data_IF_842289864264
#
_entry.id   IF_842289864264
#
_cell.length_a   1.000
_cell.length_b   1.000
_cell.length_c   1.000
_cell.angle_alpha   90.00
_cell.angle_beta   90.00
_cell.angle_gamma   90.00
#
_symmetry.space_group_name_H-M   'P 1'
#
loop_
_entity.id
_entity.type
_entity.pdbx_description
1 polymer ?
#
# COMPACT_ATOMS: atom_id res chain seq x y z
N UNK A 1 -54.00 -37.44 -45.13
CA UNK A 1 -52.98 -37.22 -46.12
C UNK A 1 -53.14 -35.53 -46.50
N UNK A 2 -52.11 -35.03 -45.40
CA UNK A 2 -50.95 -33.85 -45.27
C UNK A 2 -50.84 -33.50 -43.91
N UNK A 3 -49.90 -34.11 -43.39
CA UNK A 3 -48.20 -33.34 -42.78
C UNK A 3 -48.25 -32.40 -42.72
N UNK A 4 -48.27 -31.64 -41.05
CA UNK A 4 -47.39 -31.58 -40.58
C UNK A 4 -47.14 -29.98 -39.93
N UNK A 5 -47.04 -29.84 -38.32
CA UNK A 5 -45.73 -28.98 -38.25
C UNK A 5 -46.24 -29.10 -36.48
N UNK A 6 -45.94 -29.92 -35.68
CA UNK A 6 -45.42 -29.40 -34.01
C UNK A 6 -44.19 -28.94 -33.71
N UNK A 7 -44.61 -27.15 -33.52
CA UNK A 7 -43.78 -26.14 -33.00
C UNK A 7 -43.36 -26.67 -31.53
N UNK A 8 -41.92 -26.71 -31.53
CA UNK A 8 -41.46 -26.82 -30.88
C UNK A 8 -40.95 -25.52 -30.10
N UNK A 9 -41.37 -25.24 -29.17
CA UNK A 9 -40.90 -23.72 -28.47
C UNK A 9 -41.01 -23.90 -27.06
N UNK A 10 -40.11 -24.45 -26.62
CA UNK A 10 -39.65 -23.76 -25.66
C UNK A 10 -38.69 -24.59 -24.61
N UNK A 11 -37.39 -25.16 -24.90
CA UNK A 11 -35.94 -25.90 -24.35
C UNK A 11 -35.82 -24.06 -23.51
N UNK A 12 -35.51 -24.49 -21.99
CA UNK A 12 -34.85 -24.32 -20.75
C UNK A 12 -33.79 -23.37 -21.17
N UNK A 13 -34.45 -22.15 -20.53
CA UNK A 13 -32.87 -21.07 -20.31
C UNK A 13 -33.97 -20.24 -19.00
N UNK A 14 -33.99 -21.19 -18.09
CA UNK A 14 -33.63 -20.16 -17.03
C UNK A 14 -33.15 -20.47 -15.96
N UNK A 15 -31.79 -21.15 -15.61
CA UNK A 15 -30.91 -21.42 -14.39
C UNK A 15 -29.45 -20.80 -15.03
N UNK A 16 -29.15 -19.81 -15.68
CA UNK A 16 -27.93 -19.31 -15.03
C UNK A 16 -28.24 -18.20 -14.77
N UNK A 17 -28.31 -17.23 -14.22
CA UNK A 17 -28.22 -16.31 -14.18
C UNK A 17 -28.75 -15.82 -12.62
N UNK A 18 -27.90 -16.25 -11.72
CA UNK A 18 -27.43 -15.36 -10.18
C UNK A 18 -26.20 -16.44 -9.50
N UNK A 19 -25.30 -16.66 -10.21
CA UNK A 19 -24.11 -16.80 -9.24
C UNK A 19 -23.63 -15.69 -8.11
N UNK A 20 -24.58 -14.93 -7.67
CA UNK A 20 -24.35 -13.69 -6.41
C UNK A 20 -23.15 -14.58 -5.94
N UNK A 21 -21.88 -14.34 -6.44
CA UNK A 21 -20.96 -14.75 -5.43
C UNK A 21 -21.33 -14.91 -3.65
N UNK A 22 -21.77 -15.71 -3.41
CA UNK A 22 -22.07 -15.36 -2.05
C UNK A 22 -20.49 -16.07 -1.22
N UNK A 23 -19.73 -14.91 -1.15
CA UNK A 23 -18.47 -15.63 0.19
C UNK A 23 -19.18 -15.92 1.37
N UNK A 24 -18.85 -16.64 1.14
CA UNK A 24 -19.04 -17.70 2.63
C UNK A 24 -18.31 -16.96 3.63
N UNK A 25 -18.82 -15.88 4.33
CA UNK A 25 -18.63 -15.43 5.35
C UNK A 25 -17.26 -16.37 6.22
N UNK A 26 -16.19 -16.15 5.44
CA UNK A 26 -15.19 -17.29 5.97
C UNK A 26 -14.62 -16.45 7.66
N UNK A 27 -15.05 -17.19 9.04
CA UNK A 27 -14.61 -16.29 10.66
C UNK A 27 -13.34 -15.82 10.50
N UNK A 28 -13.58 -14.50 10.86
CA UNK A 28 -12.20 -13.66 11.18
C UNK A 28 -11.20 -15.07 11.82
N UNK A 29 -10.07 -14.27 11.55
CA UNK A 29 -8.66 -14.92 12.55
C UNK A 29 -8.87 -14.78 13.70
N UNK A 30 -8.44 -15.54 14.68
CA UNK A 30 -8.29 -15.17 15.93
C UNK A 30 -6.89 -15.46 16.73
N UNK A 31 -6.71 -14.30 17.69
CA UNK A 31 -5.24 -14.92 18.37
C UNK A 31 -5.41 -15.18 19.73
N UNK A 32 -4.91 -16.41 20.33
CA UNK A 32 -4.91 -17.02 21.32
C UNK A 32 -3.99 -17.08 22.44
N UNK A 33 -2.74 -16.98 21.77
CA UNK A 33 -1.51 -16.57 22.43
C UNK A 33 0.19 -16.10 21.53
N UNK A 34 0.60 -15.40 22.83
CA UNK A 34 1.34 -14.68 22.31
C UNK A 34 2.83 -14.99 23.61
N UNK A 35 3.89 -15.51 22.82
CA UNK A 35 5.25 -15.51 23.24
C UNK A 35 6.40 -14.64 22.72
N UNK A 36 7.18 -14.18 23.67
CA UNK A 36 8.41 -13.42 23.22
C UNK A 36 8.20 -12.17 23.91
N UNK A 37 9.17 -11.30 24.04
CA UNK A 37 9.15 -10.01 24.14
C UNK A 37 8.70 -9.18 23.35
N UNK A 38 7.95 -8.05 22.83
CA UNK A 38 7.16 -6.79 22.16
C UNK A 38 8.06 -5.84 22.77
N UNK A 39 9.56 -6.24 21.96
CA UNK A 39 10.69 -5.04 21.95
C UNK A 39 11.02 -5.14 20.09
N UNK A 40 11.30 -3.60 19.60
CA UNK A 40 11.90 -3.79 18.54
C UNK A 40 12.78 -4.64 18.22
N UNK A 41 12.73 -5.25 17.19
CA UNK A 41 13.49 -6.19 16.62
C UNK A 41 13.56 -7.44 16.98
N UNK A 42 13.04 -7.69 18.12
CA UNK A 42 13.10 -9.35 19.18
C UNK A 42 11.70 -9.73 17.87
N UNK A 43 11.90 -10.87 18.06
CA UNK A 43 11.39 -12.45 17.85
C UNK A 43 10.29 -12.39 18.16
N UNK A 44 8.57 -12.47 18.16
CA UNK A 44 7.70 -13.04 18.81
C UNK A 44 7.00 -13.92 17.73
N UNK A 45 6.48 -15.02 18.84
CA UNK A 45 5.26 -16.17 18.82
C UNK A 45 3.70 -15.26 18.58
N UNK A 46 3.15 -15.38 17.27
CA UNK A 46 1.62 -15.13 17.81
C UNK A 46 0.65 -16.56 17.45
N UNK A 47 0.23 -17.26 18.29
CA UNK A 47 -0.66 -18.74 18.05
C UNK A 47 -2.27 -18.18 17.93
N UNK A 48 -2.93 -18.67 17.01
CA UNK A 48 -4.21 -18.54 16.92
C UNK A 48 -4.99 -19.85 15.99
N UNK A 49 -5.58 -19.36 15.08
CA UNK A 49 -6.55 -19.96 14.09
C UNK A 49 -7.13 -18.85 12.86
N UNK A 50 -7.43 -19.64 11.76
CA UNK A 50 -7.67 -19.07 11.08
C UNK A 50 -6.81 -17.87 10.14
N UNK A 51 -5.67 -17.81 10.33
CA UNK A 51 -4.54 -16.88 10.11
C UNK A 51 -4.24 -17.15 8.55
N UNK A 52 -5.06 -18.70 7.57
CA UNK A 52 -4.64 -18.65 6.45
C UNK A 52 -3.64 -19.24 5.88
N UNK A 53 -3.54 -19.57 4.79
CA UNK A 53 -2.45 -19.76 4.13
C UNK A 53 -1.43 -19.09 3.47
N UNK A 54 -0.40 -18.68 3.89
CA UNK A 54 0.62 -17.83 2.88
C UNK A 54 1.98 -18.67 2.76
N UNK A 55 1.75 -18.35 1.08
CA UNK A 55 3.26 -19.41 0.67
C UNK A 55 4.45 -18.55 1.10
N UNK A 56 4.36 -17.82 0.95
CA UNK A 56 5.93 -16.54 1.76
C UNK A 56 5.49 -16.26 3.03
N UNK A 57 6.35 -16.22 3.86
CA UNK A 57 5.93 -15.56 5.27
C UNK A 57 6.77 -14.32 5.22
N UNK A 58 7.69 -14.18 4.43
CA UNK A 58 8.29 -12.85 4.52
C UNK A 58 7.69 -11.82 3.08
N UNK A 59 7.25 -10.47 3.54
CA UNK A 59 7.22 -10.01 2.33
C UNK A 59 7.90 -10.15 1.07
N UNK A 60 7.54 -9.22 -0.06
CA UNK A 60 8.42 -9.87 -0.87
C UNK A 60 9.37 -8.21 -0.74
N UNK A 61 9.38 -7.44 -0.18
CA UNK A 61 10.07 -6.42 0.21
C UNK A 61 9.70 -5.44 1.60
N UNK A 62 10.61 -5.31 2.20
CA UNK A 62 10.63 -4.50 3.97
C UNK A 62 12.07 -3.76 3.45
N UNK A 63 12.00 -2.47 4.02
CA UNK A 63 12.82 -1.47 4.44
C UNK A 63 12.68 -0.49 5.54
N UNK A 64 13.25 -0.29 6.94
CA UNK A 64 12.59 0.30 7.55
C UNK A 64 14.01 1.92 7.04
N UNK A 65 14.73 1.21 6.48
CA UNK A 65 16.26 2.04 6.12
C UNK A 65 16.87 2.42 7.38
N UNK A 66 16.83 1.51 8.58
CA UNK A 66 17.74 1.85 9.73
C UNK A 66 19.35 1.51 9.66
N UNK A 67 19.45 0.23 8.65
CA UNK A 67 20.38 -0.22 8.17
C UNK A 67 21.87 0.21 7.51
N UNK A 68 20.75 1.77 7.02
CA UNK A 68 21.72 2.36 5.43
C UNK A 68 22.40 3.34 6.56
N UNK A 69 23.09 3.58 5.29
CA UNK A 69 24.56 5.09 6.01
C UNK A 69 23.68 6.40 4.91
N UNK A 70 23.73 7.20 5.83
CA UNK A 70 23.29 8.58 5.35
C UNK A 70 23.94 9.27 4.51
N UNK A 71 23.75 9.79 3.11
CA UNK A 71 24.49 10.31 2.53
C UNK A 71 24.45 9.26 0.54
N UNK A 72 24.32 8.09 1.76
CA UNK A 72 24.61 7.17 0.62
C UNK A 72 23.38 7.03 -0.42
N UNK A 73 23.40 6.43 -1.93
CA UNK A 73 22.30 6.30 -2.85
C UNK A 73 21.44 5.07 -2.26
N UNK A 74 20.27 5.08 -2.80
CA UNK A 74 19.13 4.48 -2.47
C UNK A 74 19.77 2.98 -2.93
N UNK A 75 20.49 3.16 -4.07
CA UNK A 75 20.72 1.93 -4.44
C UNK A 75 21.54 0.58 -3.98
N UNK A 76 22.40 1.30 -2.13
CA UNK A 76 23.14 0.38 -1.73
C UNK A 76 22.21 -0.80 -0.43
N UNK A 77 20.91 -0.15 -0.83
CA UNK A 77 20.24 -0.86 -0.24
C UNK A 77 18.64 -1.91 -0.96
N UNK A 78 19.40 -2.58 -2.50
CA UNK A 78 18.40 -3.58 -3.29
C UNK A 78 17.54 -2.89 -3.78
N UNK A 79 17.67 -1.55 -3.43
CA UNK A 79 16.68 -0.43 -4.58
C UNK A 79 17.10 -0.24 -6.02
N UNK A 80 15.70 -0.20 -6.55
CA UNK A 80 16.68 0.24 -7.92
C UNK A 80 16.38 1.76 -8.63
N UNK A 81 16.85 2.58 -9.26
CA UNK A 81 17.02 3.92 -9.46
C UNK A 81 17.14 3.87 -11.19
N UNK A 82 16.62 4.89 -11.50
CA UNK A 82 17.10 5.50 -13.00
C UNK A 82 18.07 6.85 -13.18
N UNK A 83 19.29 6.56 -13.59
CA UNK A 83 20.34 7.41 -13.58
C UNK A 83 20.37 8.35 -14.77
N UNK A 84 19.49 9.60 -15.33
CA UNK A 84 19.96 10.21 -16.20
C UNK A 84 20.19 11.26 -15.80
N UNK A 85 21.19 12.39 -16.63
CA UNK A 85 21.46 13.55 -16.46
C UNK A 85 20.58 14.23 -15.76
N UNK A 86 19.11 14.15 -15.98
CA UNK A 86 18.08 15.47 -15.18
C UNK A 86 17.32 14.68 -14.04
N UNK A 87 18.05 13.04 -13.68
CA UNK A 87 17.45 12.72 -12.38
C UNK A 87 18.38 12.59 -11.30
N UNK A 88 17.66 13.15 -9.86
CA UNK A 88 17.96 13.44 -8.90
C UNK A 88 18.12 12.28 -8.10
N UNK A 89 19.63 11.40 -7.77
CA UNK A 89 19.62 10.16 -7.28
C UNK A 89 18.87 10.45 -5.41
N UNK A 90 17.92 9.83 -5.05
CA UNK A 90 17.47 9.29 -3.75
C UNK A 90 18.68 9.07 -2.69
N UNK A 91 18.58 9.70 -1.73
CA UNK A 91 19.90 9.52 -0.75
C UNK A 91 18.66 8.82 0.45
N UNK A 92 19.93 8.44 1.55
CA UNK A 92 19.85 8.24 3.00
C UNK A 92 20.20 8.95 3.84
N UNK A 93 18.79 9.42 4.75
CA UNK A 93 19.31 10.76 5.27
C UNK A 93 18.78 10.99 6.78
N UNK A 94 19.76 11.34 7.84
CA UNK A 94 18.83 11.20 9.24
C UNK A 94 18.23 12.20 9.87
N UNK A 95 17.90 13.29 9.27
CA UNK A 95 17.59 14.71 9.83
C UNK A 95 15.59 14.40 9.80
N UNK A 96 15.66 13.48 9.37
CA UNK A 96 13.95 14.02 9.00
C UNK A 96 13.52 12.57 9.16
N UNK A 97 14.31 11.86 10.03
CA UNK A 97 13.36 10.22 10.22
C UNK A 97 12.39 10.36 11.18
N UNK A 98 11.56 9.34 10.58
CA UNK A 98 10.26 9.17 11.65
C UNK A 98 10.68 9.04 13.04
N UNK A 99 9.72 10.29 14.01
CA UNK A 99 10.72 10.44 15.77
C UNK A 99 9.92 9.25 16.27
N UNK A 100 11.17 8.71 17.40
CA UNK A 100 10.14 7.65 18.18
C UNK A 100 11.42 6.22 18.09
N UNK A 101 12.34 6.50 16.85
CA UNK A 101 13.21 4.69 17.14
C UNK A 101 14.18 5.02 15.33
N UNK A 102 13.69 5.73 14.91
CA UNK A 102 13.94 5.14 13.12
C UNK A 102 15.48 6.55 13.00
N UNK A 103 16.67 5.45 12.52
CA UNK A 103 17.46 6.86 12.29
C UNK A 103 17.51 7.17 11.15
N UNK A 104 16.79 6.51 10.66
CA UNK A 104 17.03 6.92 8.96
C UNK A 104 15.97 6.99 7.91
N UNK A 105 15.87 7.79 6.70
CA UNK A 105 14.65 7.93 5.48
C UNK A 105 15.44 8.04 4.83
N UNK A 106 14.69 7.45 3.80
CA UNK A 106 14.42 8.08 2.18
C UNK A 106 14.34 9.03 1.65
N UNK A 107 15.19 10.12 1.09
CA UNK A 107 15.06 11.84 1.09
C UNK A 107 15.16 11.71 -0.43
N UNK A 108 14.11 12.31 -1.27
CA UNK A 108 14.12 12.43 -2.57
C UNK A 108 13.81 13.77 -2.18
N UNK A 109 14.21 14.59 -3.72
CA UNK A 109 14.35 15.68 -3.90
C UNK A 109 14.31 15.57 -5.77
N UNK A 110 13.04 16.86 -5.68
CA UNK A 110 12.68 16.71 -7.12
C UNK A 110 13.15 18.19 -7.68
N UNK A 111 13.54 18.29 -8.97
CA UNK A 111 13.65 19.99 -8.96
C UNK A 111 12.52 20.22 -10.60
N UNK A 112 11.87 21.48 -10.05
CA UNK A 112 10.88 21.92 -11.66
C UNK A 112 11.52 22.57 -12.35
N UNK A 113 12.82 22.01 -13.54
CA UNK A 113 13.23 23.34 -13.83
C UNK A 113 12.59 23.09 -15.45
N UNK A 114 11.65 23.59 -16.48
CA UNK A 114 11.12 23.33 -17.74
C UNK A 114 10.94 21.70 -18.02
N UNK A 115 9.65 21.30 -17.05
CA UNK A 115 9.07 20.01 -18.03
C UNK A 115 9.88 18.54 -17.81
N UNK A 116 10.10 17.94 -16.70
CA UNK A 116 9.98 17.02 -16.56
C UNK A 116 11.75 16.50 -15.81
N UNK A 117 11.52 16.30 -14.27
CA UNK A 117 12.55 15.77 -13.48
C UNK A 117 11.58 15.21 -12.55
N UNK A 118 12.45 13.29 -12.44
CA UNK A 118 12.50 12.38 -12.05
C UNK A 118 12.68 11.66 -11.03
N UNK A 119 12.94 12.04 -9.66
CA UNK A 119 13.28 11.75 -8.56
C UNK A 119 12.86 10.17 -8.02
N UNK A 120 13.33 9.09 -8.39
CA UNK A 120 12.27 8.04 -8.41
C UNK A 120 12.96 6.81 -7.64
N UNK A 121 12.87 5.75 -6.94
CA UNK A 121 13.70 4.15 -6.71
C UNK A 121 12.01 3.51 -6.67
N UNK A 122 12.19 1.79 -7.17
CA UNK A 122 11.67 1.41 -7.10
C UNK A 122 12.07 -0.04 -7.05
N UNK A 123 11.31 -1.04 -6.64
CA UNK A 123 11.48 -2.22 -6.28
C UNK A 123 11.20 -3.05 -7.95
N UNK A 124 12.67 -3.78 -7.94
CA UNK A 124 12.47 -4.01 -8.89
C UNK A 124 11.90 -5.77 -9.24
N UNK A 125 10.86 -5.90 -9.77
CA UNK A 125 10.50 -7.26 -9.48
C UNK A 125 11.05 -8.65 -10.32
N UNK A 126 11.36 -7.83 -11.06
CA UNK A 126 11.72 -8.85 -12.68
C UNK A 126 10.80 -9.40 -13.44
N UNK A 127 11.03 -10.50 -14.09
CA UNK A 127 9.93 -11.00 -14.55
C UNK A 127 8.79 -11.77 -14.15
N UNK A 128 8.83 -11.49 -12.72
CA UNK A 128 7.81 -11.97 -11.81
C UNK A 128 6.37 -11.05 -12.12
N UNK A 129 5.52 -11.51 -12.46
CA UNK A 129 4.21 -11.39 -12.76
C UNK A 129 3.46 -11.32 -11.35
N UNK A 130 3.05 -9.77 -11.17
CA UNK A 130 2.49 -9.29 -9.60
C UNK A 130 1.48 -8.95 -9.62
N UNK A 131 0.38 -10.23 -9.59
CA UNK A 131 -0.99 -9.77 -10.12
C UNK A 131 -2.03 -9.07 -8.25
N UNK A 132 -1.27 -9.63 -7.59
CA UNK A 132 -1.85 -8.95 -6.20
C UNK A 132 -1.02 -8.64 -5.15
N UNK A 133 -1.23 -7.19 -5.02
CA UNK A 133 -0.42 -6.34 -3.92
C UNK A 133 -0.77 -5.93 -2.78
N UNK A 134 -0.02 -5.65 -1.62
CA UNK A 134 -0.33 -5.25 -0.73
C UNK A 134 0.49 -4.03 -0.61
N UNK A 135 0.65 -2.91 0.05
CA UNK A 135 1.76 -2.25 -0.11
C UNK A 135 1.49 -1.13 1.00
N UNK A 136 2.47 -0.51 1.93
CA UNK A 136 2.39 0.43 2.87
C UNK A 136 3.86 0.74 3.11
N UNK A 137 3.47 2.18 3.06
CA UNK A 137 4.64 2.99 3.81
C UNK A 137 4.37 4.44 3.98
N UNK A 138 5.31 4.57 5.10
CA UNK A 138 5.14 5.98 4.94
C UNK A 138 5.90 7.27 3.73
N UNK A 139 5.00 8.39 4.67
CA UNK A 139 5.92 9.39 3.43
C UNK A 139 5.64 10.98 4.07
N UNK A 140 6.41 11.42 3.76
CA UNK A 140 6.09 13.39 4.56
C UNK A 140 6.84 14.35 3.39
N UNK A 141 5.61 14.90 3.56
CA UNK A 141 6.18 15.92 1.94
C UNK A 141 6.71 17.05 2.83
N UNK A 142 7.61 17.93 2.31
CA UNK A 142 8.65 19.00 2.50
C UNK A 142 8.30 20.16 1.48
N UNK A 143 7.75 20.79 2.75
CA UNK A 143 7.76 22.39 1.31
C UNK A 143 8.87 23.37 2.04
N UNK A 144 9.87 23.88 1.48
CA UNK A 144 10.61 24.88 1.80
C UNK A 144 10.88 26.27 1.35
N UNK A 145 10.62 27.21 2.10
CA UNK A 145 10.32 28.78 2.06
C UNK A 145 10.53 29.13 0.70
N UNK A 146 9.36 29.90 -0.25
CA UNK A 146 9.89 30.14 -1.78
C UNK A 146 9.51 29.30 -3.11
N UNK A 147 8.91 27.88 -2.25
CA UNK A 147 8.92 27.07 -3.63
C UNK A 147 7.62 27.29 -3.62
N UNK A 148 7.37 27.60 -5.44
CA UNK A 148 5.80 28.22 -5.88
C UNK A 148 5.08 26.53 -5.86
N UNK A 149 4.20 26.84 -5.80
CA UNK A 149 2.91 25.34 -5.84
C UNK A 149 2.83 24.96 -7.13
N UNK A 150 3.73 23.39 -7.05
CA UNK A 150 3.20 22.24 -8.14
C UNK A 150 2.08 22.46 -8.86
N UNK A 151 1.73 22.10 -9.81
CA UNK A 151 0.91 21.75 -10.62
C UNK A 151 0.18 20.21 -10.71
N UNK A 152 1.38 19.33 -10.79
CA UNK A 152 1.48 18.16 -10.74
C UNK A 152 2.82 17.32 -10.22
N UNK A 153 2.14 16.43 -9.16
CA UNK A 153 3.28 15.16 -8.94
C UNK A 153 3.02 14.07 -8.24
N UNK A 154 3.68 13.30 -8.81
CA UNK A 154 3.49 11.99 -8.70
C UNK A 154 4.24 10.91 -7.91
N UNK A 155 3.68 10.63 -7.08
CA UNK A 155 5.04 10.17 -5.61
C UNK A 155 4.30 8.49 -5.70
N UNK A 156 3.95 7.94 -6.57
CA UNK A 156 3.75 6.26 -6.53
C UNK A 156 2.76 5.71 -7.40
N UNK A 157 3.98 4.51 -7.84
CA UNK A 157 3.21 3.76 -9.13
C UNK A 157 3.54 2.55 -9.01
N UNK A 158 2.36 1.65 -9.69
CA UNK A 158 3.01 0.41 -9.96
C UNK A 158 2.77 0.06 -11.84
N UNK A 159 3.93 -0.32 -11.65
CA UNK A 159 4.55 -0.42 -13.64
C UNK A 159 4.78 -2.03 -13.95
N UNK A 160 4.60 -1.54 -15.37
CA UNK A 160 5.29 -2.86 -15.86
C UNK A 160 6.65 -3.27 -16.17
N UNK A 161 7.42 -1.93 -16.58
CA UNK A 161 8.53 -1.50 -16.40
C UNK A 161 9.22 0.22 -16.01
N UNK A 162 10.08 -0.22 -14.93
CA UNK A 162 10.28 0.82 -14.58
C UNK A 162 11.48 1.50 -15.69
N UNK A 163 12.21 0.50 -16.48
CA UNK A 163 13.63 0.62 -17.17
C UNK A 163 13.33 1.47 -18.59
N UNK A 164 11.77 2.08 -18.91
CA UNK A 164 12.07 2.30 -20.52
C UNK A 164 12.20 4.18 -20.26
N UNK A 165 12.44 4.69 -19.34
CA UNK A 165 13.50 6.12 -19.42
C UNK A 165 12.66 6.71 -20.28
N UNK A 166 11.35 6.14 -20.96
CA UNK A 166 10.53 7.11 -22.14
C UNK A 166 9.52 7.73 -20.59
N UNK A 167 9.39 8.69 -19.39
CA UNK A 167 8.60 9.06 -19.40
C UNK A 167 7.44 8.60 -19.62
N UNK A 168 6.96 7.37 -19.70
CA UNK A 168 5.20 6.84 -20.12
C UNK A 168 5.48 5.40 -19.92
N UNK A 169 5.22 5.16 -18.17
CA UNK A 169 5.07 3.74 -18.04
C UNK A 169 3.51 3.80 -18.14
N UNK A 170 2.71 2.51 -18.87
CA UNK A 170 1.26 2.22 -18.18
C UNK A 170 1.39 1.86 -16.81
N UNK A 171 0.83 2.90 -16.31
CA UNK A 171 0.95 2.39 -14.64
C UNK A 171 -0.39 2.59 -13.96
N UNK A 172 -0.88 1.57 -12.96
CA UNK A 172 -1.90 2.07 -12.31
C UNK A 172 -0.96 2.65 -10.96
N UNK A 173 -0.90 4.32 -11.54
CA UNK A 173 0.22 4.87 -10.82
C UNK A 173 -1.61 6.03 -9.97
N UNK A 174 -1.45 6.22 -8.68
CA UNK A 174 -2.02 7.32 -7.96
C UNK A 174 -1.01 8.04 -6.98
N UNK A 175 -1.13 9.26 -7.58
CA UNK A 175 -1.72 10.71 -6.63
C UNK A 175 -0.86 11.97 -7.19
N UNK A 176 -1.77 12.37 -7.95
CA UNK A 176 -1.48 14.02 -8.72
C UNK A 176 -2.31 15.08 -7.88
N UNK A 177 -1.08 15.75 -7.75
CA UNK A 177 -1.55 17.33 -6.84
C UNK A 177 -2.01 18.26 -8.25
N UNK A 178 -3.49 18.21 -7.88
CA UNK A 178 -3.68 19.54 -9.33
C UNK A 178 -4.19 20.87 -8.45
N UNK A 179 -3.15 21.29 -8.46
CA UNK A 179 -3.63 22.66 -7.89
C UNK A 179 -3.95 24.11 -8.90
N UNK A 180 -4.45 23.41 -9.67
CA UNK A 180 -5.28 24.46 -10.89
C UNK A 180 -6.73 24.30 -10.75
N UNK A 181 -7.41 25.49 -10.20
CA UNK A 181 -8.38 26.36 -10.03
C UNK A 181 -9.74 24.91 -9.53
N UNK A 182 -9.22 24.72 -7.84
CA UNK A 182 -10.15 24.08 -7.12
C UNK A 182 -10.07 24.57 -6.26
N UNK A 183 -11.08 25.45 -5.24
CA UNK A 183 -10.74 25.84 -4.30
C UNK A 183 -10.08 24.63 -3.07
N UNK A 184 -8.92 24.18 -2.69
CA UNK A 184 -8.28 23.46 -1.49
C UNK A 184 -7.62 22.83 -2.58
N UNK A 185 -5.95 22.31 -1.40
CA UNK A 185 -5.39 21.13 -1.88
C UNK A 185 -5.66 19.73 -2.06
N UNK A 186 -6.13 19.57 -3.52
CA UNK A 186 -6.66 18.07 -3.81
C UNK A 186 -5.69 17.32 -4.32
N UNK A 187 -5.27 15.90 -3.71
CA UNK A 187 -4.92 14.32 -4.92
C UNK A 187 -5.69 13.57 -5.24
N UNK A 188 -4.98 13.00 -6.21
CA UNK A 188 -5.95 12.34 -6.85
C UNK A 188 -5.09 10.80 -7.00
N UNK A 189 -5.83 9.66 -7.11
CA UNK A 189 -5.78 8.22 -7.47
C UNK A 189 -6.52 7.77 -8.80
N UNK A 190 -5.20 7.74 -9.81
CA UNK A 190 -5.80 7.63 -10.64
C UNK A 190 -5.50 6.11 -11.26
N UNK A 191 -6.38 5.59 -11.94
CA UNK A 191 -6.11 3.92 -12.63
C UNK A 191 -6.17 4.00 -14.12
N UNK A 192 -5.31 4.45 -15.08
CA UNK A 192 -5.17 4.18 -16.35
C UNK A 192 -4.67 3.01 -17.07
N UNK A 193 -5.79 2.24 -17.80
CA UNK A 193 -5.35 0.74 -18.58
C UNK A 193 -4.17 1.12 -19.67
N UNK A 194 -4.33 2.20 -19.90
CA UNK A 194 -3.34 3.00 -21.37
C UNK A 194 -2.16 3.46 -21.36
N UNK A 195 -1.21 3.14 -21.79
CA UNK A 195 0.08 3.64 -21.82
C UNK A 195 -0.46 5.60 -22.56
N UNK A 196 0.06 6.25 -21.76
CA UNK A 196 0.42 7.86 -22.17
C UNK A 196 -1.35 8.69 -22.44
N UNK A 197 -1.36 9.89 -22.92
CA UNK A 197 -2.25 10.91 -23.22
C UNK A 197 -3.32 10.42 -23.42
N UNK A 198 -4.27 10.26 -22.29
CA UNK A 198 -5.22 9.60 -23.11
C UNK A 198 -6.73 10.27 -24.07
N UNK A 199 -6.05 10.16 -25.13
CA UNK A 199 -7.06 10.90 -25.67
C UNK A 199 -8.61 11.06 -25.55
N UNK A 200 -9.17 12.51 -25.28
CA UNK A 200 -10.51 12.75 -24.09
C UNK A 200 -11.46 11.75 -24.81
N UNK A 201 -11.72 11.39 -26.05
CA UNK A 201 -12.59 10.31 -26.59
C UNK A 201 -12.31 8.86 -26.08
N UNK A 202 -11.23 8.79 -25.06
CA UNK A 202 -10.96 7.60 -24.39
C UNK A 202 -10.96 7.69 -22.92
N UNK A 203 -10.84 8.98 -22.46
CA UNK A 203 -10.88 9.37 -20.82
C UNK A 203 -11.66 8.49 -20.21
N UNK A 204 -12.85 7.72 -21.36
CA UNK A 204 -13.84 6.85 -20.14
C UNK A 204 -13.21 5.42 -19.41
N UNK A 205 -11.92 5.28 -19.62
CA UNK A 205 -10.95 4.58 -19.24
C UNK A 205 -10.16 5.12 -17.88
N UNK A 206 -10.32 6.04 -17.42
CA UNK A 206 -9.51 6.42 -16.13
C UNK A 206 -10.79 7.16 -14.90
N UNK A 207 -10.34 5.73 -14.21
CA UNK A 207 -11.42 6.46 -12.65
C UNK A 207 -10.50 7.00 -12.07
N UNK A 208 -10.89 8.53 -11.50
CA UNK A 208 -10.05 9.21 -10.80
C UNK A 208 -10.68 9.09 -9.52
N UNK A 209 -9.83 9.04 -8.06
CA UNK A 209 -10.76 9.50 -6.83
C UNK A 209 -10.17 10.22 -6.34
N UNK A 210 -10.54 11.32 -5.73
CA UNK A 210 -9.76 12.74 -5.09
C UNK A 210 -10.32 12.70 -3.95
N UNK A 211 -9.00 13.18 -3.15
CA UNK A 211 -8.77 13.51 -1.58
C UNK A 211 -7.69 14.64 -1.69
N UNK A 212 -8.08 14.58 0.01
CA UNK A 212 -7.46 15.93 0.64
C UNK A 212 -5.89 15.48 1.21
N UNK A 213 -5.72 16.70 0.71
CA UNK A 213 -3.88 16.08 0.53
C UNK A 213 -3.75 16.31 2.26
N UNK A 214 -2.35 15.71 2.31
CA UNK A 214 -2.27 15.54 3.96
C UNK A 214 -1.35 16.99 3.65
N UNK A 215 -1.64 16.63 4.90
CA UNK A 215 -0.39 18.10 5.51
C UNK A 215 1.22 18.38 5.35
N UNK A 216 1.74 19.22 5.07
CA UNK A 216 3.49 19.55 4.61
C UNK A 216 3.90 19.13 6.25
N UNK A 217 5.37 18.45 5.67
CA UNK A 217 6.09 18.12 7.00
C UNK A 217 5.56 17.00 8.29
N UNK A 218 4.82 16.40 7.36
CA UNK A 218 3.91 15.93 8.13
C UNK A 218 4.10 14.20 8.17
N UNK A 219 4.64 13.06 9.10
CA UNK A 219 4.76 11.90 8.14
C UNK A 219 3.15 11.10 8.16
N UNK A 220 2.49 10.93 7.01
CA UNK A 220 1.53 10.31 6.94
C UNK A 220 1.84 8.65 6.01
N UNK A 221 0.73 7.54 6.71
CA UNK A 221 1.07 6.33 5.96
C UNK A 221 -0.27 6.16 5.48
N UNK A 222 0.68 5.50 4.41
CA UNK A 222 -0.43 5.12 3.22
C UNK A 222 -0.14 3.38 2.99
N UNK A 223 -1.59 3.25 2.94
CA UNK A 223 -2.02 1.63 2.34
C UNK A 223 -2.88 1.51 1.16
N UNK A 224 -1.97 0.02 0.52
CA UNK A 224 -3.06 0.00 -0.52
C UNK A 224 -2.81 -1.46 -0.69
N UNK A 225 -4.13 -1.77 -1.12
CA UNK A 225 -4.41 -3.61 -1.85
C UNK A 225 -5.12 -3.46 -3.14
N UNK A 226 -3.74 -4.11 -3.99
CA UNK A 226 -4.51 -3.99 -5.54
C UNK A 226 -4.27 -5.27 -5.88
N UNK A 227 -5.79 -5.78 -7.06
CA UNK A 227 -5.63 -6.39 -7.15
C UNK A 227 -5.68 -6.39 -8.98
N UNK A 228 -4.66 -7.08 -9.73
CA UNK A 228 -5.00 -6.79 -11.19
C UNK A 228 -5.99 -7.49 -11.80
N UNK A 229 -6.83 -6.71 -12.66
CA UNK A 229 -7.87 -7.28 -13.63
C UNK A 229 -7.12 -8.02 -14.61
N UNK A 230 -8.34 -9.01 -15.54
CA UNK A 230 -8.51 -9.45 -16.77
C UNK A 230 -8.07 -8.17 -17.72
N UNK A 231 -7.41 -8.08 -18.79
CA UNK A 231 -7.46 -7.15 -19.69
C UNK A 231 -8.12 -5.46 -19.40
N UNK A 232 -9.50 -5.74 -20.12
CA UNK A 232 -9.77 -4.32 -19.91
C UNK A 232 -11.31 -4.42 -19.06
N UNK A 233 -11.04 -5.84 -18.53
CA UNK A 233 -12.22 -5.94 -17.88
C UNK A 233 -12.62 -5.02 -16.51
N UNK A 234 -13.45 -4.46 -16.18
CA UNK A 234 -13.93 -3.72 -14.86
C UNK A 234 -13.56 -4.98 -13.40
N UNK A 235 -12.30 -5.47 -13.30
CA UNK A 235 -13.22 -6.79 -12.24
C UNK A 235 -11.23 -6.61 -10.99
N UNK A 236 -10.80 -5.49 -11.48
CA UNK A 236 -9.72 -5.26 -10.60
C UNK A 236 -10.30 -5.01 -9.70
N UNK A 237 -9.04 -4.59 -8.43
CA UNK A 237 -9.50 -3.68 -6.68
C UNK A 237 -8.66 -2.89 -6.42
N UNK A 238 -8.97 -1.89 -5.78
CA UNK A 238 -8.25 -1.18 -5.46
C UNK A 238 -8.72 -0.64 -3.91
N UNK A 239 -7.85 -0.43 -3.20
CA UNK A 239 -7.80 0.18 -1.79
C UNK A 239 -6.79 0.63 -1.21
N UNK A 240 -7.09 1.74 -0.90
CA UNK A 240 -6.27 2.92 0.36
C UNK A 240 -6.93 3.01 0.92
N UNK A 241 -5.60 3.18 2.26
CA UNK A 241 -6.23 4.12 2.91
C UNK A 241 -4.88 5.12 3.80
N UNK A 242 -5.46 5.71 4.46
CA UNK A 242 -4.03 6.85 4.75
C UNK A 242 -4.34 7.39 6.77
N UNK A 243 -3.30 7.40 6.94
CA UNK A 243 -3.08 7.63 8.47
C UNK A 243 -2.45 8.39 9.10
N UNK A 244 -2.62 9.33 9.92
CA UNK A 244 -1.62 10.42 9.74
C UNK A 244 -1.54 10.10 11.73
N UNK A 245 -1.78 9.57 11.62
CA UNK A 245 -1.40 8.78 13.72
C UNK A 245 -2.00 9.40 14.63
N UNK A 246 -3.32 10.59 14.37
CA UNK A 246 -4.30 11.56 14.63
C UNK A 246 -5.86 10.87 14.72
N UNK A 247 -6.09 11.19 13.63
CA UNK A 247 -7.47 10.34 13.02
C UNK A 247 -7.72 8.92 12.66
N UNK A 248 -8.26 8.81 12.86
CA UNK A 248 -8.57 7.14 12.33
C UNK A 248 -8.29 7.05 10.75
N UNK A 249 -7.71 5.96 10.64
CA UNK A 249 -7.65 5.70 9.41
C UNK A 249 -8.19 6.02 8.25
N UNK A 250 -7.95 7.05 6.89
CA UNK A 250 -9.47 7.57 6.27
C UNK A 250 -9.38 6.75 5.20
N UNK A 251 -10.74 5.85 4.79
CA UNK A 251 -10.49 5.51 3.37
C UNK A 251 -10.64 6.74 2.13
N UNK A 252 -9.36 6.44 1.16
CA UNK A 252 -9.17 7.26 0.25
C UNK A 252 -10.09 6.51 -1.24
N UNK A 253 -9.46 5.45 -1.09
CA UNK A 253 -10.61 4.43 -1.96
C UNK A 253 -10.79 2.57 -1.70
N UNK A 254 -12.11 2.88 -2.19
CA UNK A 254 -12.15 1.08 -2.14
C UNK A 254 -13.18 0.88 -2.86
N UNK A 255 -12.71 0.16 -4.08
CA UNK A 255 -13.56 -0.33 -5.36
C UNK A 255 -12.97 -1.52 -6.05
N UNK A 256 -13.87 -2.41 -6.46
CA UNK A 256 -13.26 -3.79 -7.26
C UNK A 256 -13.85 -4.03 -7.98
N UNK A 257 -14.42 -2.91 -9.01
CA UNK A 257 -14.56 -2.74 -10.43
C UNK A 257 -13.82 -1.76 -10.87
N UNK A 258 -12.40 -1.97 -11.02
CA UNK A 258 -11.89 -1.19 -11.96
C UNK A 258 -11.00 -2.03 -13.20
N UNK A 259 -10.83 -1.33 -13.72
CA UNK A 259 -10.23 -1.10 -15.07
C UNK A 259 -8.67 -1.59 -14.14
N UNK A 260 -7.55 -2.35 -14.08
CA UNK A 260 -6.06 -1.76 -13.95
C UNK A 260 -5.82 -3.25 -14.61
N UNK A 261 -6.10 -3.33 -15.87
CA UNK A 261 -4.87 -3.76 -16.46
C UNK A 261 -5.56 -3.40 -18.12
N UNK A 262 -4.59 -3.34 -19.02
CA UNK A 262 -4.86 -3.18 -20.59
C UNK A 262 -4.88 -4.15 -21.40
N UNK A 263 -5.48 -3.61 -22.67
CA UNK A 263 -5.95 -5.02 -23.73
C UNK A 263 -4.88 -5.73 -23.70
N UNK A 264 -3.74 -5.23 -23.70
CA UNK A 264 -2.32 -6.05 -24.09
C UNK A 264 -1.58 -6.67 -23.19
N UNK A 265 -2.35 -6.88 -21.72
CA UNK A 265 -2.53 -7.47 -21.05
C UNK A 265 -1.17 -8.11 -20.33
N UNK A 266 -0.32 -6.56 -20.08
CA UNK A 266 0.90 -6.70 -19.75
C UNK A 266 1.28 -6.77 -17.76
N UNK A 267 2.39 -7.65 -17.17
CA UNK A 267 2.65 -8.28 -16.14
C UNK A 267 3.31 -6.42 -15.26
N UNK A 268 2.56 -6.46 -14.23
CA UNK A 268 2.70 -5.82 -12.97
C UNK A 268 4.72 -6.73 -12.31
N UNK A 269 5.44 -5.42 -12.68
CA UNK A 269 6.94 -5.91 -11.92
C UNK A 269 7.44 -4.86 -11.19
N UNK A 270 6.66 -3.72 -11.39
CA UNK A 270 7.67 -2.79 -10.64
C UNK A 270 7.27 -1.71 -10.02
N UNK A 271 7.19 -1.61 -8.88
CA UNK A 271 6.69 -0.78 -8.15
C UNK A 271 7.47 0.70 -7.56
N UNK A 272 6.90 1.45 -7.87
CA UNK A 272 7.87 2.75 -8.17
C UNK A 272 7.62 4.19 -7.43
N UNK A 273 8.25 4.98 -6.29
CA UNK A 273 8.24 5.70 -5.69
C UNK A 273 8.80 6.86 -6.01
N UNK A 274 7.69 7.81 -6.09
CA UNK A 274 8.43 8.99 -6.75
C UNK A 274 8.49 9.06 -8.64
N UNK A 275 8.69 10.44 -9.00
CA UNK A 275 9.13 10.20 -10.39
C UNK A 275 8.59 11.16 -11.05
N UNK A 276 7.98 12.27 -10.71
CA UNK A 276 7.68 13.02 -11.45
C UNK A 276 6.63 14.50 -10.52
N UNK A 277 7.24 15.73 -10.97
CA UNK A 277 6.82 17.02 -10.62
C UNK A 277 7.08 18.08 -11.84
N UNK A 278 5.48 18.29 -11.96
CA UNK A 278 5.79 19.95 -12.97
C UNK A 278 5.51 21.13 -12.43
N UNK A 279 5.86 21.80 -13.23
CA UNK A 279 5.88 23.35 -12.52
C UNK A 279 4.82 23.23 -13.57
N UNK A 280 2.91 23.65 -13.19
CA UNK A 280 1.95 24.41 -14.18
C UNK A 280 2.24 25.85 -15.07
N UNK A 281 2.31 25.99 -16.21
CA UNK A 281 2.56 26.60 -16.82
C UNK A 281 3.03 28.51 -16.41
N UNK A 282 3.82 28.47 -16.12
CA UNK A 282 3.84 29.76 -15.71
C UNK A 282 4.65 30.80 -16.32
N UNK A 283 4.09 31.49 -16.74
CA UNK A 283 4.67 33.10 -17.91
C UNK A 283 6.13 32.36 -18.14
N UNK A 284 6.53 32.47 -19.75
CA UNK A 284 8.07 32.24 -20.23
C UNK A 284 8.99 33.32 -19.23
N UNK A 285 9.60 33.48 -18.49
CA UNK A 285 10.76 34.57 -18.18
C UNK A 285 10.88 34.57 -16.94
N UNK A 286 10.30 34.04 -15.53
CA UNK A 286 10.38 33.79 -14.21
C UNK A 286 11.08 32.81 -14.19
N UNK A 287 12.67 33.20 -13.51
CA UNK A 287 13.11 31.82 -12.56
C UNK A 287 12.25 30.86 -11.67
N UNK A 288 11.92 29.85 -12.92
CA UNK A 288 10.61 28.18 -12.23
C UNK A 288 11.65 27.57 -11.62
N UNK A 289 12.36 27.38 -10.88
CA UNK A 289 12.42 26.28 -9.90
C UNK A 289 12.12 26.56 -8.66
N UNK A 290 10.87 24.95 -8.60
CA UNK A 290 10.53 24.63 -7.30
C UNK A 290 11.23 22.97 -7.17
N UNK A 291 11.71 23.20 -5.37
CA UNK A 291 12.14 21.95 -5.44
C UNK A 291 11.01 21.16 -3.96
N UNK A 292 10.72 20.17 -4.77
CA UNK A 292 9.80 19.32 -4.04
C UNK A 292 10.85 18.71 -3.57
N UNK A 293 10.37 18.24 -2.00
CA UNK A 293 11.13 16.93 -1.26
C UNK A 293 9.90 16.15 -0.44
N UNK A 294 10.42 14.89 -0.43
CA UNK A 294 9.64 13.77 0.00
C UNK A 294 10.51 13.14 0.77
N UNK A 295 10.24 12.83 2.21
CA UNK A 295 10.48 11.58 2.72
C UNK A 295 9.64 10.25 2.85
N UNK A 296 10.52 9.31 2.68
CA UNK A 296 9.39 7.51 2.80
C UNK A 296 10.55 6.92 3.85
N UNK A 297 9.58 6.01 4.52
CA UNK A 297 9.86 5.15 5.57
C UNK A 297 8.91 4.12 5.84
N UNK A 298 9.72 3.26 6.05
CA UNK A 298 9.33 1.77 6.51
C UNK A 298 7.82 1.01 5.30
N UNK A 299 8.84 1.01 4.24
CA UNK A 299 8.19 0.60 3.21
C UNK A 299 8.42 -1.36 3.12
N UNK A 300 7.14 -1.20 2.84
CA UNK A 300 6.44 -2.84 2.42
C UNK A 300 5.63 -3.17 1.79
N UNK A 301 6.04 -4.44 0.97
CA UNK A 301 5.52 -4.54 -0.16
C UNK A 301 5.11 -6.39 0.23
N UNK A 302 4.35 -6.31 -0.11
CA UNK A 302 4.00 -8.17 -0.01
C UNK A 302 2.59 -8.18 -1.48
N UNK A 303 2.15 -9.65 -1.80
CA UNK A 303 1.86 -10.34 -2.85
C UNK A 303 -0.06 -10.78 -2.46
N UNK A 304 0.00 -10.50 -1.13
CA UNK A 304 -1.08 -11.05 -0.32
C UNK A 304 -1.52 -9.98 0.70
N UNK A 305 -2.84 -9.90 1.35
CA UNK A 305 -3.17 -9.03 2.33
C UNK A 305 -2.51 -9.13 3.74
N UNK A 306 -2.74 -10.63 3.85
CA UNK A 306 -2.58 -11.28 4.78
C UNK A 306 -0.71 -11.18 5.57
N UNK A 307 -1.30 -10.16 6.81
CA UNK A 307 -0.05 -9.96 7.61
C UNK A 307 -0.46 -9.11 9.24
N UNK A 308 0.50 -9.08 9.85
CA UNK A 308 0.25 -8.62 11.32
C UNK A 308 0.71 -7.70 11.59
N UNK A 309 -0.15 -6.95 12.38
CA UNK A 309 -0.27 -5.32 12.10
C UNK A 309 0.03 -5.06 14.06
N UNK A 310 0.58 -3.65 14.84
CA UNK A 310 0.07 -3.41 15.52
C UNK A 310 -0.90 -2.47 15.68
N UNK A 311 -1.72 -2.00 16.60
CA UNK A 311 -2.58 -0.82 16.77
C UNK A 311 -2.73 0.11 18.08
N UNK A 312 -3.01 1.57 17.96
CA UNK A 312 -3.42 1.47 18.83
C UNK A 312 -4.54 1.47 20.13
N UNK A 313 -5.44 0.49 19.26
CA UNK A 313 -6.73 0.37 19.68
C UNK A 313 -6.87 -0.96 19.22
N UNK A 314 -7.49 -1.37 20.34
CA UNK A 314 -8.05 -2.86 20.91
C UNK A 314 -9.50 -3.21 19.18
N UNK A 315 -10.07 -1.55 19.00
CA UNK A 315 -10.74 -2.01 17.94
C UNK A 315 -10.03 -1.22 16.65
N UNK A 316 -9.62 -2.66 15.20
CA UNK A 316 -9.35 -2.19 14.21
C UNK A 316 -9.94 -0.73 13.30
N UNK A 317 -11.20 -0.46 13.61
CA UNK A 317 -11.51 0.62 12.74
C UNK A 317 -11.62 1.96 13.40
N UNK A 318 -10.95 1.59 14.85
CA UNK A 318 -10.92 3.05 15.68
C UNK A 318 -9.47 3.34 15.51
N UNK A 319 -8.32 2.20 15.50
CA UNK A 319 -7.00 2.69 15.15
C UNK A 319 -6.56 3.88 14.48
N UNK A 320 -5.79 4.83 15.21
CA UNK A 320 -5.10 5.88 14.60
C UNK A 320 -3.83 5.89 14.30
N UNK A 321 -2.96 4.89 15.11
CA UNK A 321 -1.43 4.44 14.81
C UNK A 321 -1.65 2.90 14.61
N UNK A 322 -0.75 2.69 13.83
CA UNK A 322 -0.38 0.64 13.44
C UNK A 322 0.85 1.00 12.30
N UNK A 323 1.38 -0.25 13.15
CA UNK A 323 2.95 -0.23 12.80
C UNK A 323 2.69 -1.82 12.27
N UNK A 324 3.30 -2.05 10.92
CA UNK A 324 2.94 -3.59 10.14
C UNK A 324 4.23 -4.29 10.59
N UNK A 325 3.95 -5.71 11.13
CA UNK A 325 4.89 -6.03 11.46
C UNK A 325 5.67 -7.18 10.16
N UNK A 326 6.84 -7.92 10.43
CA UNK A 326 7.77 -8.30 9.65
C UNK A 326 7.44 -9.93 10.13
N UNK A 327 6.95 -10.88 9.11
CA UNK A 327 6.59 -12.04 9.62
C UNK A 327 7.72 -13.02 8.97
N UNK A 328 8.42 -13.67 9.49
CA UNK A 328 9.54 -14.72 9.32
C UNK A 328 8.99 -16.26 9.28
N UNK A 329 7.67 -16.77 9.90
CA UNK A 329 6.65 -18.09 9.61
C UNK A 329 5.53 -17.53 9.64
N UNK A 330 5.04 -18.53 8.89
CA UNK A 330 3.49 -18.28 8.65
C UNK A 330 2.88 -19.67 8.59
N UNK A 331 1.98 -20.45 9.29
CA UNK A 331 0.64 -21.12 9.23
C UNK A 331 -0.69 -20.54 9.47
N UNK A 332 -1.17 -21.54 9.32
CA UNK A 332 -2.76 -21.49 9.21
C UNK A 332 -2.40 -20.91 10.55
N UNK A 333 -1.94 -21.52 12.00
CA UNK A 333 -2.67 -21.69 13.57
C UNK A 333 -1.12 -20.66 14.09
N UNK A 334 -0.87 -20.03 13.09
CA UNK A 334 0.58 -19.50 14.20
C UNK A 334 1.22 -18.88 13.05
N UNK A 335 1.86 -17.47 13.69
CA UNK A 335 2.97 -16.73 12.80
C UNK A 335 4.00 -16.35 13.78
N UNK A 336 5.22 -16.11 13.25
CA UNK A 336 6.80 -15.51 13.60
C UNK A 336 6.59 -14.29 12.78
N UNK A 337 7.10 -13.29 14.03
CA UNK A 337 7.30 -11.83 13.33
C UNK A 337 8.76 -11.69 14.14
N UNK A 338 9.61 -10.54 12.99
CA UNK A 338 10.38 -9.50 14.02
C UNK A 338 9.56 -8.34 14.47
N UNK A 339 9.61 -7.90 15.61
CA UNK A 339 8.73 -6.94 15.64
C UNK A 339 9.46 -5.26 15.38
N UNK A 340 8.27 -4.73 14.16
CA UNK A 340 8.13 -3.19 14.11
C UNK A 340 7.61 -2.82 15.07
N UNK A 341 8.73 -1.76 15.61
CA UNK A 341 7.53 -1.46 17.12
C UNK A 341 7.19 -0.17 16.71
N UNK A 342 8.46 0.45 15.73
CA UNK A 342 7.46 2.03 15.41
C UNK A 342 7.78 3.10 16.27
N UNK A 343 6.84 3.70 16.51
CA UNK A 343 7.05 4.82 17.42
C UNK A 343 6.19 4.86 18.60
N UNK A 344 5.61 3.39 18.36
CA UNK A 344 5.13 3.52 19.95
C UNK A 344 6.53 3.20 20.95
N UNK A 345 5.91 3.66 22.06
CA UNK A 345 6.61 3.99 23.43
C UNK A 345 7.04 2.56 24.30
N UNK A 346 8.42 1.98 24.80
CA UNK A 346 8.26 1.34 25.64
C UNK A 346 6.88 1.53 26.96
N UNK A 347 6.44 0.84 27.27
CA UNK A 347 5.26 0.52 27.89
C UNK A 347 4.08 0.74 27.85
N UNK A 348 4.04 1.60 26.26
CA UNK A 348 2.65 2.14 25.76
C UNK A 348 1.72 0.61 25.60
N UNK A 349 0.55 0.62 25.82
CA UNK A 349 -0.59 -0.87 25.20
C UNK A 349 -0.76 -0.47 23.77
N UNK A 350 -0.16 -1.94 23.24
CA UNK A 350 -0.66 -1.83 21.67
C UNK A 350 -1.75 -3.42 21.81
N UNK A 351 -1.94 -3.30 20.61
CA UNK A 351 -2.65 -4.72 20.13
C UNK A 351 -2.56 -5.52 18.64
N UNK A 352 -2.83 -6.63 18.78
CA UNK A 352 -1.94 -7.20 17.81
C UNK A 352 -2.74 -7.78 16.76
N UNK A 353 -3.20 -7.38 15.51
CA UNK A 353 -4.22 -7.99 14.52
C UNK A 353 -3.13 -8.77 13.53
N UNK A 354 -4.12 -9.87 13.46
CA UNK A 354 -3.59 -10.56 12.42
C UNK A 354 -4.72 -10.55 10.97
N UNK A 355 -4.43 -10.34 9.63
CA UNK A 355 -5.14 -9.75 8.40
C UNK A 355 -4.82 -10.90 7.64
N UNK A 356 -6.31 -12.02 7.27
CA UNK A 356 -5.82 -13.02 6.49
C UNK A 356 -5.78 -12.31 4.72
N UNK A 357 -4.96 -13.69 4.37
CA UNK A 357 -5.51 -13.12 2.81
C UNK A 357 -6.50 -12.54 1.87
N UNK A 358 -7.75 -12.70 3.03
CA UNK A 358 -8.81 -12.34 2.37
C UNK A 358 -9.10 -10.55 2.88
N UNK A 359 -8.28 -10.28 3.65
CA UNK A 359 -8.52 -9.44 4.32
C UNK A 359 -9.48 -9.26 5.71
N UNK A 360 -9.94 -10.50 5.92
CA UNK A 360 -10.52 -10.74 6.98
C UNK A 360 -9.68 -9.98 8.64
N UNK A 361 -10.35 -9.37 9.61
CA UNK A 361 -9.22 -8.79 10.15
C UNK A 361 -9.78 -9.56 11.98
N UNK A 362 -8.83 -9.76 12.56
CA UNK A 362 -8.92 -10.66 13.95
C UNK A 362 -9.20 -9.32 14.56
N UNK A 363 -10.11 -10.03 16.43
CA UNK A 363 -9.80 -8.59 17.11
C UNK A 363 -8.17 -8.56 17.66
N UNK A 364 -8.72 -7.00 18.40
CA UNK A 364 -7.09 -6.48 19.09
C UNK A 364 -6.80 -7.66 20.06
N UNK A 365 -5.58 -7.82 20.16
CA UNK A 365 -4.69 -9.16 21.35
C UNK A 365 -4.08 -7.85 21.58
N UNK A 366 -4.22 -7.74 22.96
CA UNK A 366 -3.40 -7.10 23.45
C UNK A 366 -2.38 -7.32 24.12
N UNK A 367 -1.22 -6.16 23.96
CA UNK A 367 0.36 -6.21 24.20
C UNK A 367 0.89 -5.27 24.69
N UNK A 368 1.60 -5.38 25.34
CA UNK A 368 2.42 -3.65 25.95
C UNK A 368 4.32 -4.16 25.68
N UNK A 369 4.18 -2.99 25.02
CA UNK A 369 5.55 -2.49 24.46
C UNK A 369 6.97 -2.78 25.23
N UNK A 370 7.70 -3.58 25.03
CA UNK A 370 8.73 -3.82 26.23
C UNK A 370 8.70 -4.99 27.31
N UNK A 371 7.39 -5.42 27.46
CA UNK A 371 7.34 -6.30 28.03
C UNK A 371 6.73 -7.94 27.31
N UNK A 372 7.41 -8.86 28.34
CA UNK A 372 6.79 -10.98 27.55
C UNK A 372 5.47 -10.53 27.49
N UNK A 373 4.76 -11.56 26.31
CA UNK A 373 3.25 -11.49 26.17
C UNK A 373 2.92 -12.36 27.55
N UNK A 374 2.42 -12.17 28.77
CA UNK A 374 2.36 -13.16 29.38
C UNK A 374 0.42 -13.78 29.51
N UNK A 375 0.45 -15.04 28.68
CA UNK A 375 -1.13 -15.90 28.89
C UNK A 375 -1.87 -15.60 29.98
N UNK A 376 -2.20 -14.34 29.83
CA UNK A 376 -3.29 -13.79 30.69
C UNK A 376 -4.62 -14.43 30.89
N UNK A 377 -4.90 -14.78 29.54
CA UNK A 377 -6.01 -15.45 29.41
C UNK A 377 -6.23 -17.19 29.97
N UNK A 378 -6.53 -17.63 31.09
CA UNK A 378 -6.91 -19.24 31.42
C UNK A 378 -7.58 -19.94 30.68
N UNK A 379 -7.05 -21.30 29.75
CA UNK A 379 -8.04 -21.59 29.24
C UNK A 379 -9.38 -22.30 29.76
N UNK A 380 -10.39 -21.80 28.85
CA UNK A 380 -11.93 -21.54 28.79
C UNK A 380 -11.85 -22.78 29.77
N UNK A 381 -12.79 -22.92 31.04
CA UNK A 381 -13.05 -23.96 31.74
C UNK A 381 -13.67 -25.26 30.63
N UNK A 382 -13.20 -26.74 30.97
CA UNK A 382 -14.04 -27.66 29.94
C UNK A 382 -15.34 -27.56 30.13
N UNK A 383 -15.79 -27.66 28.92
CA UNK A 383 -17.19 -27.85 28.99
C UNK A 383 -17.59 -29.18 28.31
N UNK A 384 -18.07 -30.27 29.26
CA UNK A 384 -18.13 -31.19 28.94
C UNK A 384 -18.36 -32.41 29.87
N UNK A 385 -18.34 -32.04 31.31
CA UNK A 385 -18.42 -32.72 32.18
C UNK A 385 -19.65 -33.53 32.94
N UNK A 386 -20.59 -34.05 32.33
CA UNK A 386 -22.28 -34.70 32.88
C UNK A 386 -21.34 -35.43 33.74
N UNK A 387 -21.12 -35.08 35.18
CA UNK A 387 -21.22 -35.82 36.05
C UNK A 387 -22.40 -37.83 36.56
N UNK A 388 -21.30 -38.58 35.63
CA UNK A 388 -22.15 -39.70 35.29
C UNK A 388 -22.96 -40.25 37.46
#
# INVERSE_FOLDING_TARGET
MDNKSIKISSVVVLLLGVFAAFRCAVAAPIISGLSGEVSDSSQITISGSGFGLKERAQPLKWDNFNSSIAGNPVTENGWSTITATQYITPIFENDSSRVGNFARCLHQQANGVNGYQDSLFYYDGGETDLNELFITFYKRRIREAGNIETDNNKWFRIAYDARDGTGEVPCVAHTYLNENNLPGEQGGSSITGTKGYVPPEDQSAIETHWYSMPPYNKWVRWEGYYVKGNGIALDGTIREYRGDGENIFEKVVDSQQEQTDSSDLRSWHDIIFGGYCRLGNLDEGVDNSVIYYSDFDDIYIDTTQARIEMGDNADWSLCTHREIQIPTAWSDTSAMVTVNQGTFENGEQAYLFVVDADGEISEGYPAVIGEGGSDTNPPGAPSGLVAS
#
